data_IF_163813124686
#
_entry.id   IF_163813124686
#
_cell.length_a   1.000
_cell.length_b   1.000
_cell.length_c   1.000
_cell.angle_alpha   90.00
_cell.angle_beta   90.00
_cell.angle_gamma   90.00
#
_symmetry.space_group_name_H-M   'P 1'
#
loop_
_entity.id
_entity.type
_entity.pdbx_description
1 polymer ?
#
# COMPACT_ATOMS: atom_id res chain seq x y z
N UNK A 1 -12.94 12.83 -21.44
CA UNK A 1 -13.58 12.13 -20.59
C UNK A 1 -13.29 10.73 -20.75
N UNK A 2 -13.14 10.11 -19.78
CA UNK A 2 -12.23 8.88 -19.43
C UNK A 2 -13.13 7.39 -19.14
N UNK A 3 -12.60 6.25 -19.24
CA UNK A 3 -13.24 4.91 -18.91
C UNK A 3 -12.23 4.50 -18.04
N UNK A 4 -12.96 4.21 -16.90
CA UNK A 4 -12.35 3.03 -16.29
C UNK A 4 -12.85 2.04 -15.84
N UNK A 5 -11.73 0.88 -16.04
CA UNK A 5 -11.86 -0.75 -15.89
C UNK A 5 -11.21 -0.73 -14.74
N UNK A 6 -11.70 -1.66 -13.71
CA UNK A 6 -11.50 -2.31 -12.60
C UNK A 6 -10.64 -3.23 -12.81
N UNK A 7 -9.32 -3.43 -12.07
CA UNK A 7 -8.73 -4.82 -12.26
C UNK A 7 -8.81 -5.70 -11.00
N UNK A 8 -8.28 -4.69 -9.79
CA UNK A 8 -8.06 -5.91 -8.80
C UNK A 8 -7.77 -5.08 -7.22
N UNK A 9 -8.05 -5.05 -6.59
CA UNK A 9 -8.14 -4.50 -4.82
C UNK A 9 -6.64 -5.12 -4.48
N UNK A 10 -6.23 -4.34 -3.66
CA UNK A 10 -4.71 -4.20 -3.17
C UNK A 10 -4.50 -3.89 -1.77
N UNK A 11 -4.44 -4.31 -0.59
CA UNK A 11 -3.90 -3.89 0.79
C UNK A 11 -2.77 -3.24 1.26
N UNK A 12 -3.23 -2.59 1.91
CA UNK A 12 -1.91 -1.55 2.53
C UNK A 12 -1.09 -2.80 3.53
N UNK A 13 -0.45 -2.51 3.61
CA UNK A 13 0.77 -3.77 4.46
C UNK A 13 1.95 -2.71 5.35
N UNK A 14 1.52 -2.66 7.06
CA UNK A 14 2.91 -2.18 7.66
C UNK A 14 3.95 -2.51 7.09
N UNK A 15 5.24 -1.96 7.32
CA UNK A 15 6.74 -2.73 7.31
C UNK A 15 7.79 -2.19 8.24
N UNK A 16 7.68 -2.33 9.40
CA UNK A 16 7.98 -2.26 10.54
C UNK A 16 9.63 -2.67 10.88
N UNK A 17 10.08 -2.10 11.22
CA UNK A 17 11.49 -1.89 11.93
C UNK A 17 11.55 -3.18 13.33
N UNK A 18 12.55 -3.64 13.35
CA UNK A 18 12.35 -4.48 14.61
C UNK A 18 12.73 -4.39 15.91
N UNK A 19 12.97 -3.02 15.84
CA UNK A 19 13.55 -2.31 17.00
C UNK A 19 12.09 -1.43 17.17
N UNK A 20 10.82 -1.21 16.65
CA UNK A 20 9.75 -0.36 16.94
C UNK A 20 8.78 -1.35 17.80
N UNK A 21 7.75 -0.81 18.56
CA UNK A 21 7.05 -1.20 19.57
C UNK A 21 5.60 -2.31 18.77
N UNK A 22 5.65 -1.91 17.56
CA UNK A 22 4.84 -1.88 16.85
C UNK A 22 5.25 -3.51 16.20
N UNK A 23 6.53 -3.84 16.36
CA UNK A 23 7.05 -5.00 15.47
C UNK A 23 6.67 -6.66 16.38
N UNK A 24 6.22 -6.33 17.52
CA UNK A 24 6.14 -7.32 18.61
C UNK A 24 4.62 -7.81 18.16
N UNK A 25 3.81 -6.85 17.54
CA UNK A 25 2.37 -7.25 17.10
C UNK A 25 1.91 -8.18 15.97
N UNK A 26 1.03 -8.85 15.83
CA UNK A 26 0.84 -9.69 14.86
C UNK A 26 -0.41 -8.74 13.71
N UNK A 27 -0.82 -7.66 13.94
CA UNK A 27 -1.80 -6.86 13.48
C UNK A 27 -1.46 -4.88 14.22
N UNK A 28 -1.32 -4.26 13.19
CA UNK A 28 -1.64 -2.82 13.47
C UNK A 28 -2.52 -1.90 13.64
N UNK A 29 -3.12 -1.24 14.27
CA UNK A 29 -4.22 -0.52 14.00
C UNK A 29 -3.70 0.89 13.55
N UNK A 30 -4.69 1.42 12.91
CA UNK A 30 -4.83 2.65 12.26
C UNK A 30 -4.06 4.03 13.28
N UNK A 31 -4.28 3.81 14.61
CA UNK A 31 -4.69 4.51 15.86
C UNK A 31 -3.18 4.59 16.13
N UNK A 32 -2.47 3.56 16.22
CA UNK A 32 -0.94 2.93 16.88
C UNK A 32 -0.01 3.49 15.52
N UNK A 33 0.14 4.09 14.50
CA UNK A 33 0.82 4.90 13.64
C UNK A 33 1.18 6.17 14.23
N UNK A 34 0.24 6.75 14.94
CA UNK A 34 0.43 7.70 15.09
C UNK A 34 1.29 8.16 16.21
N UNK A 35 2.45 9.14 15.70
CA UNK A 35 3.69 9.54 16.94
C UNK A 35 4.83 8.65 16.31
N UNK A 36 4.50 7.58 15.82
CA UNK A 36 5.79 6.90 15.26
C UNK A 36 6.87 7.86 13.88
N UNK A 37 7.89 7.06 13.87
CA UNK A 37 8.75 7.31 13.14
C UNK A 37 8.09 6.82 11.76
N UNK A 38 7.32 7.91 10.59
CA UNK A 38 6.71 6.97 9.53
C UNK A 38 7.70 7.48 8.58
N UNK A 39 7.99 6.73 7.47
CA UNK A 39 8.78 7.19 6.21
C UNK A 39 7.52 7.48 4.85
N UNK A 40 7.21 8.30 4.16
CA UNK A 40 6.22 8.11 3.30
C UNK A 40 6.99 8.95 2.02
N UNK A 41 6.31 8.23 0.91
CA UNK A 41 6.80 9.30 -0.57
C UNK A 41 6.40 10.44 -0.17
N UNK A 42 6.67 11.16 -1.27
CA UNK A 42 6.70 12.89 -1.07
C UNK A 42 4.98 13.32 -2.05
N UNK A 43 4.77 14.51 -1.04
CA UNK A 43 3.08 14.51 -2.12
C UNK A 43 2.99 14.81 -3.54
N UNK A 44 1.77 14.30 -3.81
CA UNK A 44 0.94 13.91 -4.62
C UNK A 44 1.36 12.73 -5.16
N UNK A 45 2.05 11.47 -4.62
CA UNK A 45 1.62 9.95 -4.58
C UNK A 45 0.42 9.63 -4.06
N UNK A 46 -0.73 9.52 -4.43
CA UNK A 46 -1.73 8.98 -4.09
C UNK A 46 -1.56 7.87 -3.14
N UNK A 47 -0.72 7.30 -3.36
CA UNK A 47 -0.49 6.38 -1.82
C UNK A 47 -0.51 6.88 -0.96
N UNK A 48 0.65 7.92 -0.43
CA UNK A 48 0.17 8.59 0.48
C UNK A 48 -1.03 9.50 0.71
N UNK A 49 -1.22 9.77 0.47
CA UNK A 49 -2.54 10.47 0.74
C UNK A 49 -3.52 9.65 0.98
N UNK A 50 -3.80 8.14 0.76
CA UNK A 50 -4.71 7.92 0.70
C UNK A 50 -4.28 6.88 2.43
N UNK A 51 -3.52 6.93 2.51
CA UNK A 51 -2.43 6.29 3.88
C UNK A 51 -3.12 7.27 4.92
N UNK A 52 -2.33 8.60 4.52
CA UNK A 52 -2.20 9.33 5.55
C UNK A 52 -4.04 9.81 6.04
N UNK A 53 -5.14 9.89 5.46
CA UNK A 53 -6.41 10.12 5.36
C UNK A 53 -7.04 8.75 6.36
N UNK A 54 -6.61 7.34 6.03
CA UNK A 54 -6.77 6.14 6.75
C UNK A 54 -6.96 5.91 8.35
N UNK A 55 -4.74 6.79 8.07
CA UNK A 55 -4.52 6.97 9.82
C UNK A 55 -5.13 7.92 10.25
N UNK A 56 -5.88 8.79 10.03
CA UNK A 56 -6.50 10.10 10.22
C UNK A 56 -5.16 10.99 10.88
N UNK A 57 -4.05 11.15 10.05
CA UNK A 57 -3.21 11.85 10.12
C UNK A 57 -3.39 13.28 9.39
N UNK A 58 -3.74 14.04 10.58
CA UNK A 58 -4.18 15.42 10.48
C UNK A 58 -3.15 16.41 9.53
N UNK A 59 -1.93 16.09 9.97
CA UNK A 59 -0.58 16.50 9.42
C UNK A 59 0.75 16.09 9.65
N UNK A 60 1.40 16.23 8.15
CA UNK A 60 2.44 15.61 8.42
C UNK A 60 3.71 16.36 9.78
N UNK A 61 3.07 17.45 10.54
CA UNK A 61 3.70 17.72 11.62
C UNK A 61 3.56 16.42 12.94
N UNK A 62 2.43 16.33 13.01
CA UNK A 62 2.04 15.62 14.22
C UNK A 62 2.86 14.09 13.80
N UNK A 63 3.41 13.52 12.97
CA UNK A 63 4.72 11.99 12.42
C UNK A 63 6.02 12.84 12.47
N UNK A 64 6.70 12.41 12.69
CA UNK A 64 8.21 12.55 12.17
C UNK A 64 8.54 12.21 11.09
N UNK A 65 7.95 12.51 10.31
CA UNK A 65 8.13 12.37 8.76
C UNK A 65 9.74 12.88 8.32
N UNK A 66 10.66 11.73 8.29
CA UNK A 66 11.92 11.98 8.19
C UNK A 66 12.42 12.29 7.05
N UNK A 67 11.74 12.11 5.90
CA UNK A 67 12.33 12.15 4.27
C UNK A 67 10.98 12.51 3.57
N UNK A 68 10.81 13.55 2.70
CA UNK A 68 10.24 13.32 1.76
C UNK A 68 10.72 13.27 0.14
N UNK A 69 12.08 12.59 -0.57
CA UNK A 69 12.15 12.53 -1.69
C UNK A 69 12.63 10.59 -1.26
N UNK A 70 11.93 9.78 -2.12
CA UNK A 70 12.69 8.32 -2.20
C UNK A 70 11.67 7.81 -2.84
N UNK A 71 12.21 6.33 -3.19
CA UNK A 71 11.34 5.37 -3.49
C UNK A 71 11.11 4.53 -2.35
N UNK A 72 10.17 3.44 -2.70
CA UNK A 72 9.72 2.88 -1.33
C UNK A 72 10.80 1.69 -0.98
N UNK A 73 11.61 1.55 -2.10
CA UNK A 73 12.67 0.87 -1.40
C UNK A 73 13.56 1.10 -0.86
N UNK A 74 13.85 2.46 -0.89
CA UNK A 74 14.84 2.94 0.03
C UNK A 74 14.27 3.11 1.42
N UNK A 75 13.11 3.80 1.84
CA UNK A 75 12.02 3.47 2.73
C UNK A 75 12.01 2.29 3.13
N UNK A 76 12.15 0.82 2.80
CA UNK A 76 12.23 -0.58 3.40
C UNK A 76 13.98 -0.60 3.59
N UNK A 77 14.36 -0.18 3.06
CA UNK A 77 16.08 -0.22 3.42
C UNK A 77 16.40 0.11 5.02
N UNK A 78 15.92 1.72 4.82
CA UNK A 78 15.81 2.50 6.19
C UNK A 78 15.01 1.54 7.57
N UNK A 79 13.55 1.15 7.25
CA UNK A 79 13.07 0.34 8.45
C UNK A 79 14.02 -1.04 8.66
N UNK A 80 14.48 -1.76 7.60
CA UNK A 80 15.54 -2.32 7.53
C UNK A 80 16.95 -2.12 8.40
N UNK A 81 17.57 -1.03 8.18
CA UNK A 81 18.67 -0.34 9.32
C UNK A 81 18.15 -0.27 10.06
N UNK A 82 16.01 -0.45 11.23
CA UNK A 82 16.25 -0.66 12.36
C UNK A 82 15.67 0.84 12.72
N UNK A 83 15.29 1.59 12.05
CA UNK A 83 14.10 3.03 12.11
C UNK A 83 12.98 2.89 11.66
N UNK A 84 12.06 3.65 12.55
CA UNK A 84 10.36 3.38 12.13
C UNK A 84 10.14 2.22 11.47
N UNK A 85 9.00 2.97 10.14
CA UNK A 85 8.11 2.25 9.58
C UNK A 85 7.71 3.01 8.14
N UNK A 86 7.63 1.85 6.88
CA UNK A 86 6.88 2.71 6.08
C UNK A 86 5.26 1.76 5.78
N UNK A 87 4.85 1.96 4.92
CA UNK A 87 3.34 1.10 4.27
C UNK A 87 3.99 0.61 2.58
N UNK A 88 3.92 -0.52 2.40
CA UNK A 88 4.09 -1.60 1.35
C UNK A 88 3.11 -1.83 0.58
N UNK A 89 2.92 -2.17 -0.38
CA UNK A 89 0.93 -2.83 -0.97
C UNK A 89 1.25 -3.90 -1.32
N UNK A 90 0.56 -4.80 -1.17
CA UNK A 90 0.30 -6.58 -1.02
C UNK A 90 1.33 -7.21 -1.49
N UNK A 91 1.26 -6.47 -2.74
CA UNK A 91 1.57 -7.46 -4.22
C UNK A 91 3.35 -7.19 -3.90
N UNK A 92 4.16 -5.95 -3.37
CA UNK A 92 4.98 -6.34 -3.03
C UNK A 92 5.76 -7.35 -2.16
N UNK A 93 4.93 -7.88 -1.51
CA UNK A 93 4.79 -9.33 -0.76
C UNK A 93 6.11 -10.18 -1.17
N UNK A 94 5.18 -10.62 -2.44
CA UNK A 94 5.57 -11.54 -3.34
C UNK A 94 7.06 -11.85 -3.89
N UNK A 95 7.39 -10.49 -3.53
CA UNK A 95 9.37 -10.05 -3.67
C UNK A 95 9.96 -10.11 -2.55
N UNK A 96 9.46 -10.22 -1.48
CA UNK A 96 9.91 -10.06 0.14
C UNK A 96 10.83 -11.38 0.01
N UNK A 97 12.21 -11.38 0.47
CA UNK A 97 13.08 -12.48 1.49
C UNK A 97 11.94 -12.71 2.63
N UNK A 98 12.40 -14.08 3.50
CA UNK A 98 12.05 -14.37 4.22
C UNK A 98 12.37 -13.10 5.73
N UNK A 99 13.98 -12.77 5.87
CA UNK A 99 14.09 -11.96 6.53
C UNK A 99 13.23 -10.45 6.03
N UNK A 100 12.63 -10.06 5.23
CA UNK A 100 11.85 -8.98 4.98
C UNK A 100 10.54 -9.02 5.53
N UNK A 101 9.68 -10.42 4.88
CA UNK A 101 8.86 -10.87 5.39
C UNK A 101 8.29 -11.18 7.15
N UNK A 102 9.41 -11.08 7.60
CA UNK A 102 9.16 -11.25 9.02
C UNK A 102 9.09 -9.54 9.84
N UNK A 103 9.55 -8.77 9.04
CA UNK A 103 9.22 -7.17 9.10
C UNK A 103 7.46 -6.30 8.85
N UNK A 104 7.21 -7.23 7.81
CA UNK A 104 5.60 -7.11 7.89
C UNK A 104 4.32 -6.99 8.31
N UNK A 105 3.60 -6.33 8.86
CA UNK A 105 2.34 -6.50 9.52
C UNK A 105 1.46 -5.82 8.78
N UNK A 106 0.03 -6.92 8.75
CA UNK A 106 -1.09 -6.29 8.09
C UNK A 106 -1.67 -5.67 9.25
N UNK A 107 -2.59 -4.69 8.62
CA UNK A 107 -3.96 -3.96 9.06
C UNK A 107 -4.71 -4.79 10.16
N UNK A 108 -5.30 -4.23 11.30
CA UNK A 108 -6.81 -4.85 11.65
C UNK A 108 -7.77 -4.64 11.26
N UNK A 109 -8.79 -4.91 11.25
CA UNK A 109 -9.94 -4.63 10.67
C UNK A 109 -10.31 -3.34 11.00
N UNK A 110 -11.15 -2.47 9.75
CA UNK A 110 -10.88 -2.68 8.61
C UNK A 110 -9.63 -2.26 7.77
N UNK A 111 -9.16 -3.16 7.35
CA UNK A 111 -7.94 -3.13 6.22
C UNK A 111 -7.87 -2.15 5.17
N UNK A 112 -6.73 -1.03 5.21
CA UNK A 112 -6.79 -0.09 4.09
C UNK A 112 -6.50 -0.94 2.76
N UNK A 113 -7.29 -0.93 2.00
CA UNK A 113 -7.18 -1.28 0.28
C UNK A 113 -7.70 0.11 -0.78
N UNK A 114 -6.37 -0.24 -1.45
CA UNK A 114 -7.03 0.37 -2.90
C UNK A 114 -7.12 -0.29 -4.02
N UNK A 115 -8.03 0.35 -4.80
CA UNK A 115 -8.54 -0.50 -6.27
C UNK A 115 -8.01 0.03 -7.75
N UNK A 116 -7.27 -1.09 -7.88
CA UNK A 116 -6.18 -0.60 -9.12
C UNK A 116 -7.39 -0.38 -10.23
N UNK A 117 -7.47 -0.12 -11.32
CA UNK A 117 -8.13 0.38 -12.76
C UNK A 117 -6.82 0.32 -13.51
N UNK A 118 -7.39 0.07 -15.14
CA UNK A 118 -7.00 0.62 -16.16
C UNK A 118 -8.02 1.67 -16.23
N UNK A 119 -7.19 3.01 -17.15
CA UNK A 119 -8.13 4.18 -17.14
C UNK A 119 -7.84 4.21 -19.05
N UNK A 120 -8.73 4.27 -19.63
CA UNK A 120 -8.59 4.81 -21.02
C UNK A 120 -9.18 6.54 -21.56
N UNK A 121 -8.46 6.76 -22.56
CA UNK A 121 -9.67 7.69 -23.07
C UNK A 121 -11.04 7.22 -23.58
N UNK A 122 -11.86 7.85 -23.73
CA UNK A 122 -13.53 7.57 -24.36
C UNK A 122 -13.36 6.92 -25.79
N UNK A 123 -12.30 7.63 -26.69
CA UNK A 123 -12.56 7.29 -28.01
C UNK A 123 -11.21 6.09 -28.48
N UNK A 124 -10.76 5.19 -27.26
CA UNK A 124 -9.75 4.34 -27.52
C UNK A 124 -10.36 3.22 -27.98
N UNK A 125 -9.97 2.78 -29.53
CA UNK A 125 -10.58 1.68 -30.51
C UNK A 125 -10.12 0.54 -30.31
N UNK A 126 -8.90 0.03 -29.93
CA UNK A 126 -8.45 -1.15 -29.80
C UNK A 126 -9.00 -1.78 -28.91
N UNK A 127 -10.35 -2.45 -28.32
CA UNK A 127 -11.27 -3.06 -27.20
C UNK A 127 -10.25 -4.26 -27.44
N UNK A 128 -10.21 -5.22 -28.63
CA UNK A 128 -9.60 -6.62 -28.18
C UNK A 128 -8.29 -6.42 -27.47
N UNK A 129 -6.96 -5.70 -27.75
CA UNK A 129 -5.61 -5.21 -27.13
C UNK A 129 -6.31 -5.26 -25.82
N UNK A 130 -6.96 -4.28 -25.52
CA UNK A 130 -6.69 -4.16 -23.89
C UNK A 130 -8.03 -5.17 -23.59
N UNK A 131 -9.17 -5.68 -23.53
CA UNK A 131 -9.29 -6.80 -23.43
C UNK A 131 -8.84 -7.81 -23.33
N UNK A 132 -7.58 -8.01 -23.97
CA UNK A 132 -6.46 -9.41 -23.39
C UNK A 132 -5.50 -9.35 -22.74
N UNK A 133 -5.15 -7.46 -22.68
CA UNK A 133 -4.46 -7.23 -21.52
C UNK A 133 -4.67 -7.28 -20.27
N UNK A 134 -5.88 -7.08 -20.19
CA UNK A 134 -6.74 -7.20 -18.94
C UNK A 134 -6.85 -8.55 -18.13
N UNK A 135 -7.21 -9.28 -19.22
CA UNK A 135 -7.26 -10.55 -18.61
C UNK A 135 -5.80 -11.28 -18.19
N UNK A 136 -4.74 -10.63 -19.04
CA UNK A 136 -3.16 -11.23 -18.78
C UNK A 136 -3.02 -10.57 -17.23
N UNK A 137 -3.50 -9.51 -16.71
CA UNK A 137 -3.35 -8.70 -15.71
C UNK A 137 -3.69 -9.40 -14.60
N UNK A 138 -5.40 -9.89 -15.38
CA UNK A 138 -5.90 -10.19 -13.72
C UNK A 138 -5.34 -11.98 -13.67
N UNK A 139 -5.18 -12.54 -14.75
CA UNK A 139 -4.38 -14.00 -14.79
C UNK A 139 -3.04 -14.23 -13.85
N UNK A 140 -2.03 -12.73 -13.48
CA UNK A 140 -1.00 -12.61 -12.95
C UNK A 140 -1.56 -12.03 -11.32
N UNK A 141 -2.74 -11.76 -11.20
CA UNK A 141 -2.76 -11.64 -9.64
C UNK A 141 -3.70 -12.75 -8.89
N UNK A 142 -3.07 -12.76 -7.68
CA UNK A 142 -3.66 -13.49 -6.83
C UNK A 142 -5.58 -13.58 -6.73
N UNK A 143 -6.18 -14.46 -6.99
CA UNK A 143 -7.15 -14.93 -7.12
C UNK A 143 -8.49 -14.08 -6.00
N UNK A 144 -7.93 -14.35 -4.41
CA UNK A 144 -8.23 -13.57 -3.77
C UNK A 144 -8.51 -11.53 -3.70
N UNK A 145 -7.26 -11.50 -4.43
CA UNK A 145 -7.20 -9.76 -4.89
C UNK A 145 -8.01 -9.27 -5.83
N UNK A 146 -8.39 -10.18 -6.81
CA UNK A 146 -10.01 -9.62 -8.05
C UNK A 146 -10.82 -9.19 -7.10
N UNK A 147 -11.46 -9.50 -6.35
CA UNK A 147 -12.87 -9.01 -5.36
C UNK A 147 -12.62 -8.76 -4.23
N UNK A 148 -13.16 -7.67 -3.59
CA UNK A 148 -13.19 -7.36 -2.39
C UNK A 148 -13.34 -7.89 -1.33
N UNK A 149 -12.59 -8.35 -0.38
CA UNK A 149 -12.87 -8.88 0.50
C UNK A 149 -13.64 -8.66 1.77
N UNK A 150 -13.91 -9.46 2.72
CA UNK A 150 -14.67 -8.86 3.96
C UNK A 150 -13.87 -8.10 5.10
N UNK A 151 -14.02 -7.00 5.71
CA UNK A 151 -13.01 -6.05 6.35
C UNK A 151 -12.00 -5.10 5.77
N UNK A 152 -11.93 -5.57 4.28
CA UNK A 152 -11.31 -4.37 3.82
C UNK A 152 -12.23 -3.13 3.27
N UNK A 153 -11.47 -1.62 3.13
CA UNK A 153 -11.64 -0.48 3.46
C UNK A 153 -11.04 0.24 2.43
N UNK A 154 -12.19 0.42 1.11
CA UNK A 154 -11.01 0.65 -0.11
C UNK A 154 -11.41 2.53 0.49
N UNK A 155 -9.97 2.77 0.68
CA UNK A 155 -9.48 4.66 0.74
C UNK A 155 -8.95 5.53 -0.57
#
# INVERSE_FOLDING_TARGET
HFHSIPLYYESFLGYVSRHNALFKKEMIRSSEVSGEQLWLLDEGHCFRDQLMRFCQLESAQSCQIAYRLGSMETFMRMVESGKGITFIPELAVLQLNDEQKRLVRPFAMPRPTRRIYIVTRTDFIRHTLLNMLIEKIKACIPKEMLTLQNGQKVV
#
